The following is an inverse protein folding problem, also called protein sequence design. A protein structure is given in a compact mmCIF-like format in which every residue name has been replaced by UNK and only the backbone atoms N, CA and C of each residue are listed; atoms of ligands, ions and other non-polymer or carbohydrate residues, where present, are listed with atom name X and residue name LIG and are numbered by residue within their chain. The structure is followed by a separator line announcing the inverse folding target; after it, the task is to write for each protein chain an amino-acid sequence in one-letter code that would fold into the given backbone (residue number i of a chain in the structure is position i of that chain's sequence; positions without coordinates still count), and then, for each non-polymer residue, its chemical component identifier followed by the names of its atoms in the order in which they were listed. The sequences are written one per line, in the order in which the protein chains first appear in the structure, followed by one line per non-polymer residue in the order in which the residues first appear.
data_IF_710779003323
#
_entry.id   IF_710779003323
#
_cell.length_a   1.000
_cell.length_b   1.000
_cell.length_c   1.000
_cell.angle_alpha   90.00
_cell.angle_beta   90.00
_cell.angle_gamma   90.00
#
_symmetry.space_group_name_H-M   'P 1'
#
loop_
_entity.id
_entity.type
_entity.pdbx_description
1 polymer ?
#
# COMPACT_ATOMS: atom_id res chain seq x y z
N UNK A 1 15.60 -42.34 -43.18
CA UNK A 1 16.07 -41.12 -42.72
C UNK A 1 15.32 -40.21 -42.15
N UNK A 2 14.08 -39.73 -42.60
CA UNK A 2 13.22 -38.91 -41.84
C UNK A 2 12.83 -39.18 -40.59
N UNK A 3 12.67 -40.40 -40.58
CA UNK A 3 12.05 -40.39 -39.13
C UNK A 3 12.64 -39.76 -37.94
N UNK A 4 13.93 -40.18 -37.85
CA UNK A 4 14.99 -39.35 -36.63
C UNK A 4 15.26 -37.78 -36.38
N UNK A 5 14.86 -37.32 -37.86
CA UNK A 5 14.63 -35.62 -37.83
C UNK A 5 13.62 -35.26 -37.27
N UNK A 6 12.33 -35.50 -37.74
CA UNK A 6 11.10 -35.28 -36.90
C UNK A 6 10.60 -35.63 -35.52
N UNK A 7 11.11 -36.39 -35.29
CA UNK A 7 11.34 -37.28 -33.50
C UNK A 7 12.56 -36.29 -32.80
N UNK A 8 13.52 -35.30 -33.49
CA UNK A 8 14.31 -34.68 -32.69
C UNK A 8 13.87 -33.35 -32.84
N UNK A 9 13.32 -32.81 -33.73
CA UNK A 9 12.43 -31.69 -33.80
C UNK A 9 11.35 -31.51 -32.88
N UNK A 10 10.53 -32.77 -32.56
CA UNK A 10 9.67 -32.69 -31.78
C UNK A 10 9.65 -32.68 -30.04
N UNK A 11 10.91 -33.73 -30.42
CA UNK A 11 11.86 -33.02 -28.60
C UNK A 11 12.45 -31.86 -28.94
N UNK A 12 12.75 -31.05 -29.46
CA UNK A 12 13.36 -29.88 -28.98
C UNK A 12 12.17 -28.45 -29.03
N UNK A 13 10.96 -28.81 -29.61
CA UNK A 13 10.01 -27.77 -29.27
C UNK A 13 9.15 -28.06 -28.12
N UNK A 14 9.53 -29.16 -27.57
CA UNK A 14 8.38 -29.73 -25.91
C UNK A 14 9.87 -29.14 -25.09
N UNK A 15 11.01 -29.05 -25.63
CA UNK A 15 11.67 -28.35 -24.08
C UNK A 15 11.99 -27.23 -24.06
N UNK A 16 11.61 -26.60 -25.38
CA UNK A 16 11.38 -25.09 -25.57
C UNK A 16 10.07 -24.70 -25.03
N UNK A 17 8.74 -25.40 -25.37
CA UNK A 17 7.60 -25.12 -24.75
C UNK A 17 7.55 -25.38 -22.96
N UNK A 18 8.22 -26.20 -22.51
CA UNK A 18 8.40 -26.74 -21.06
C UNK A 18 9.20 -25.35 -20.70
N UNK A 19 10.21 -25.10 -20.87
CA UNK A 19 11.13 -23.85 -20.37
C UNK A 19 10.15 -22.57 -20.42
N UNK A 20 9.14 -22.50 -21.05
CA UNK A 20 8.08 -21.23 -20.88
C UNK A 20 7.14 -21.11 -19.12
N UNK A 21 6.72 -22.39 -19.06
CA UNK A 21 6.38 -22.91 -17.95
C UNK A 21 6.96 -22.48 -16.51
N UNK A 22 8.03 -21.91 -16.15
CA UNK A 22 8.90 -21.88 -14.63
C UNK A 22 9.15 -20.60 -14.43
N UNK A 23 8.50 -19.67 -14.76
CA UNK A 23 8.88 -18.32 -14.31
C UNK A 23 7.67 -18.05 -13.97
N UNK A 24 7.00 -18.65 -12.30
CA UNK A 24 6.53 -17.87 -11.74
C UNK A 24 7.28 -16.81 -10.77
N UNK A 25 7.55 -16.12 -11.11
CA UNK A 25 8.23 -15.15 -10.15
C UNK A 25 7.35 -14.76 -8.84
N UNK A 26 7.24 -15.06 -8.00
CA UNK A 26 6.32 -14.20 -6.70
C UNK A 26 6.79 -13.22 -6.43
N UNK A 27 6.69 -12.30 -7.17
CA UNK A 27 7.10 -10.45 -6.30
C UNK A 27 6.20 -10.31 -4.75
N UNK A 28 7.10 -11.26 -3.63
CA UNK A 28 6.92 -11.09 -2.24
C UNK A 28 7.19 -9.80 -2.31
N UNK A 29 6.29 -8.85 -2.22
CA UNK A 29 6.54 -6.82 -2.26
C UNK A 29 7.63 -7.08 -0.95
N UNK A 30 8.21 -6.48 -0.43
CA UNK A 30 9.42 -6.58 0.97
C UNK A 30 7.64 -5.71 1.90
N UNK A 31 8.51 -6.58 3.14
CA UNK A 31 7.32 -6.11 4.10
C UNK A 31 7.63 -4.31 4.40
N UNK A 32 6.63 -3.80 4.16
CA UNK A 32 6.68 -2.22 4.74
C UNK A 32 6.67 -2.60 6.09
N UNK A 33 7.90 -1.54 7.13
CA UNK A 33 7.93 -1.12 8.13
C UNK A 33 7.39 0.06 8.26
N UNK A 34 6.19 0.29 9.63
CA UNK A 34 5.60 1.57 10.28
C UNK A 34 6.87 2.21 10.99
N UNK A 35 7.76 1.69 11.52
CA UNK A 35 9.15 2.35 12.03
C UNK A 35 9.60 3.11 10.98
N UNK A 36 9.90 2.60 9.96
CA UNK A 36 10.88 2.96 9.23
C UNK A 36 10.40 3.57 7.72
N UNK A 37 9.48 3.00 7.49
CA UNK A 37 8.83 3.54 5.91
C UNK A 37 7.92 4.24 6.42
N UNK A 38 6.81 4.34 7.40
CA UNK A 38 5.35 4.86 7.41
C UNK A 38 5.65 6.14 8.10
N UNK A 39 6.35 5.81 9.46
CA UNK A 39 6.33 6.86 10.41
C UNK A 39 7.15 8.18 9.75
N UNK A 40 8.02 7.82 9.29
CA UNK A 40 8.48 9.31 8.54
C UNK A 40 7.58 9.55 7.75
N UNK A 41 7.43 9.44 6.90
CA UNK A 41 5.86 10.13 5.95
C UNK A 41 5.05 11.08 6.95
N UNK A 42 4.24 10.47 7.81
CA UNK A 42 3.51 10.93 8.78
C UNK A 42 4.37 12.09 9.46
N UNK A 43 5.33 12.11 9.64
CA UNK A 43 6.07 13.12 10.78
C UNK A 43 6.60 14.44 10.30
N UNK A 44 6.53 14.11 8.52
CA UNK A 44 7.03 15.27 7.70
C UNK A 44 5.72 15.47 7.00
N UNK A 45 4.97 14.94 6.41
CA UNK A 45 3.29 15.71 6.15
C UNK A 45 2.33 16.12 6.21
N UNK A 46 1.77 15.28 7.78
CA UNK A 46 0.52 14.86 8.23
C UNK A 46 0.60 15.70 10.19
N UNK A 47 1.90 15.50 10.88
CA UNK A 47 1.89 16.24 11.77
C UNK A 47 2.29 17.18 12.41
N UNK A 48 2.26 18.08 11.41
CA UNK A 48 2.07 19.22 11.52
C UNK A 48 0.65 19.72 12.25
N UNK A 49 -0.55 19.46 11.50
CA UNK A 49 -1.79 19.25 11.67
C UNK A 49 -2.21 18.25 12.75
N UNK A 50 -1.80 17.48 12.92
CA UNK A 50 -2.17 15.97 13.41
C UNK A 50 -1.36 15.23 14.41
N UNK A 51 -1.34 15.87 15.33
CA UNK A 51 -0.20 15.26 16.28
C UNK A 51 -1.31 15.43 17.59
N UNK A 52 -2.35 15.43 17.93
CA UNK A 52 -3.12 15.47 18.90
C UNK A 52 -4.21 15.12 19.02
N UNK A 53 -4.95 14.81 19.71
CA UNK A 53 -6.89 14.95 19.69
C UNK A 53 -7.41 16.26 19.47
N UNK A 54 -6.60 17.47 19.43
CA UNK A 54 -6.88 18.75 19.50
C UNK A 54 -7.11 18.95 17.87
N UNK A 55 -6.22 18.31 17.26
CA UNK A 55 -5.91 18.46 15.63
C UNK A 55 -7.37 18.77 14.81
N UNK A 56 -7.36 19.12 13.97
CA UNK A 56 -8.49 18.72 12.86
C UNK A 56 -8.68 17.05 12.76
N UNK A 57 -10.38 16.82 12.65
CA UNK A 57 -10.94 15.54 12.64
C UNK A 57 -10.48 14.83 13.94
N UNK A 58 -9.86 15.51 15.30
CA UNK A 58 -9.75 14.87 16.66
C UNK A 58 -8.77 14.03 16.19
N UNK A 59 -7.74 13.66 15.10
CA UNK A 59 -6.78 12.51 14.77
C UNK A 59 -5.64 13.44 15.48
N UNK A 60 -4.71 11.88 15.71
CA UNK A 60 -3.22 11.98 15.98
C UNK A 60 -2.17 10.87 15.16
N UNK A 61 -1.52 11.64 14.59
CA UNK A 61 -0.53 10.44 13.29
C UNK A 61 0.69 10.48 13.92
N UNK A 62 1.14 11.09 15.08
CA UNK A 62 2.34 10.93 15.78
C UNK A 62 3.25 9.01 16.14
N UNK A 63 1.85 8.66 16.50
CA UNK A 63 2.40 7.26 17.01
C UNK A 63 1.19 6.40 16.53
N UNK A 64 1.97 4.89 16.40
CA UNK A 64 1.18 3.91 15.98
C UNK A 64 -0.14 3.57 16.53
N UNK A 65 0.17 3.26 17.87
CA UNK A 65 -1.15 3.76 18.76
C UNK A 65 -1.95 4.26 18.82
N UNK A 66 -1.67 5.70 18.30
CA UNK A 66 -2.75 6.65 18.56
C UNK A 66 -3.30 6.44 16.56
N UNK A 67 -2.49 6.37 15.85
CA UNK A 67 -3.48 6.32 14.52
C UNK A 67 -4.12 5.27 14.83
N UNK A 68 -4.17 3.69 15.53
CA UNK A 68 -4.99 2.42 15.31
C UNK A 68 -5.98 2.83 16.61
N UNK A 69 -5.73 3.81 17.05
CA UNK A 69 -7.17 4.04 18.06
C UNK A 69 -8.03 5.03 17.04
N UNK A 70 -7.64 5.39 16.02
CA UNK A 70 -8.67 6.11 15.38
C UNK A 70 -9.00 7.96 15.81
N UNK A 71 -9.86 8.16 15.21
CA UNK A 71 -10.67 9.49 15.57
C UNK A 71 -12.26 9.50 16.28
N UNK A 72 -12.52 10.21 17.08
CA UNK A 72 -13.84 10.08 17.62
C UNK A 72 -15.30 10.48 16.56
N UNK A 73 -14.67 10.32 15.14
CA UNK A 73 -16.20 10.11 14.14
C UNK A 73 -15.48 8.57 13.73
N UNK A 74 -14.64 7.94 13.80
CA UNK A 74 -14.39 7.30 12.75
C UNK A 74 -13.05 5.92 13.29
N UNK A 75 -13.90 5.65 14.43
CA UNK A 75 -12.47 4.82 15.32
C UNK A 75 -11.86 3.67 14.91
N UNK A 76 -12.98 2.58 13.80
CA UNK A 76 -12.74 1.62 13.39
C UNK A 76 -12.36 1.59 12.01
N UNK A 77 -12.82 2.52 11.55
CA UNK A 77 -12.72 2.59 9.63
C UNK A 77 -11.45 3.78 9.13
N UNK A 78 -10.85 4.39 10.09
CA UNK A 78 -9.57 5.17 9.76
C UNK A 78 -8.24 3.91 8.98
N UNK A 79 -8.28 2.95 9.85
CA UNK A 79 -7.54 1.98 8.77
C UNK A 79 -7.96 0.83 8.97
N UNK A 80 -8.34 -0.13 7.89
CA UNK A 80 -9.47 -1.25 7.86
C UNK A 80 -8.51 -2.29 7.41
N UNK A 81 -7.81 -3.12 8.17
CA UNK A 81 -6.29 -3.80 8.04
C UNK A 81 -6.67 -5.13 6.75
N UNK A 82 -5.70 -4.74 5.85
CA UNK A 82 -6.06 -5.57 4.28
C UNK A 82 -6.77 -5.34 3.53
N UNK A 83 -7.68 -3.54 3.47
CA UNK A 83 -8.42 -3.04 2.73
C UNK A 83 -8.01 -1.78 2.52
N UNK A 84 -6.86 -1.55 1.81
CA UNK A 84 -6.52 -0.08 1.42
C UNK A 84 -7.70 1.17 1.21
N UNK A 85 -8.19 0.13 0.15
CA UNK A 85 -9.50 1.37 -0.38
C UNK A 85 -11.32 1.67 0.63
N UNK A 86 -11.20 0.55 1.74
CA UNK A 86 -12.16 1.22 2.69
C UNK A 86 -11.16 1.84 4.16
N UNK A 87 -10.21 2.16 3.91
CA UNK A 87 -9.88 2.88 4.98
C UNK A 87 -9.64 4.45 4.54
N UNK A 88 -10.29 4.60 5.53
CA UNK A 88 -10.25 6.57 5.24
C UNK A 88 -8.75 7.15 5.18
N UNK A 89 -8.03 6.66 5.81
CA UNK A 89 -6.55 7.27 6.05
C UNK A 89 -5.41 7.20 4.43
N UNK A 90 -6.11 6.00 3.24
CA UNK A 90 -5.87 5.47 2.23
C UNK A 90 -6.45 6.56 1.08
N UNK A 91 -7.73 6.51 1.51
CA UNK A 91 -8.92 7.38 1.07
C UNK A 91 -8.39 8.89 0.70
N UNK A 92 -8.38 9.55 2.23
CA UNK A 92 -7.90 10.91 2.00
C UNK A 92 -7.04 11.39 1.14
N UNK A 93 -5.77 10.30 1.37
CA UNK A 93 -4.28 10.75 0.47
C UNK A 93 -4.23 10.41 -1.19
N UNK A 94 -4.84 9.56 -1.36
CA UNK A 94 -5.16 8.59 -2.98
C UNK A 94 -6.24 8.95 -3.53
N UNK A 95 -7.50 9.72 -2.99
CA UNK A 95 -8.09 10.39 -3.82
C UNK A 95 -8.16 11.38 -4.57
N UNK A 96 -8.59 10.88 -6.16
CA UNK A 96 -9.39 12.03 -6.94
C UNK A 96 -10.75 13.00 -6.77
N UNK A 97 -11.35 13.13 -7.76
CA UNK A 97 -12.64 13.50 -8.03
C UNK A 97 -13.98 12.68 -7.15
N UNK A 98 -13.57 10.90 -7.14
CA UNK A 98 -14.05 9.93 -6.94
C UNK A 98 -14.18 10.07 -5.49
N UNK A 99 -13.38 9.97 -4.72
CA UNK A 99 -13.44 10.74 -2.96
C UNK A 99 -14.66 10.09 -1.97
N UNK A 100 -14.23 9.76 -1.07
CA UNK A 100 -15.18 9.51 -0.39
C UNK A 100 -15.19 11.12 0.81
N UNK A 101 -13.75 11.87 0.24
CA UNK A 101 -14.22 13.12 1.55
C UNK A 101 -14.16 14.13 -0.01
N UNK A 102 -14.66 15.29 0.40
CA UNK A 102 -14.97 16.13 -0.29
C UNK A 102 -13.15 17.07 -0.74
N UNK A 103 -12.33 16.64 -0.24
CA UNK A 103 -10.89 17.21 -0.17
C UNK A 103 -9.70 16.20 -0.01
N UNK A 104 -8.60 16.11 -0.85
CA UNK A 104 -7.41 15.48 -0.89
C UNK A 104 -6.24 15.80 0.45
N UNK A 105 -6.11 15.18 1.17
CA UNK A 105 -4.72 15.21 1.97
C UNK A 105 -3.61 15.39 1.38
N UNK A 106 -2.59 16.02 2.00
CA UNK A 106 -2.80 17.08 2.99
C UNK A 106 -3.24 18.14 2.27
N UNK A 107 -4.17 18.97 3.05
CA UNK A 107 -4.14 20.60 2.71
C UNK A 107 -3.18 21.48 2.84
N UNK A 108 -3.03 22.33 1.89
CA UNK A 108 -2.43 23.52 2.08
C UNK A 108 -0.75 23.06 2.10
N UNK A 109 -0.66 22.28 1.36
CA UNK A 109 0.53 22.20 0.52
C UNK A 109 0.74 20.91 -0.31
N UNK A 110 2.19 20.42 -0.59
CA UNK A 110 1.67 19.74 -2.12
C UNK A 110 1.30 17.96 -1.41
N UNK A 111 1.08 17.41 -2.19
CA UNK A 111 0.32 16.33 -1.95
C UNK A 111 1.57 15.58 -1.90
N UNK A 112 1.13 14.10 -1.13
CA UNK A 112 2.22 13.11 -1.29
C UNK A 112 2.99 12.66 -2.95
N UNK A 113 3.66 11.78 -2.76
CA UNK A 113 4.23 11.44 -4.18
C UNK A 113 3.78 10.16 -4.25
N UNK A 114 3.45 8.97 -5.73
CA UNK A 114 3.10 8.36 -5.64
C UNK A 114 3.39 7.33 -5.09
N UNK A 115 5.13 6.92 -4.59
CA UNK A 115 5.62 6.07 -3.91
C UNK A 115 5.12 6.23 -2.02
N UNK A 116 5.29 7.33 -1.90
CA UNK A 116 4.64 7.38 -0.58
C UNK A 116 2.94 6.48 -0.24
N UNK A 117 2.32 7.24 -1.32
CA UNK A 117 1.14 6.57 -1.29
C UNK A 117 1.23 5.26 -1.17
N UNK A 118 1.98 3.98 -2.24
CA UNK A 118 2.29 2.72 -2.25
C UNK A 118 2.00 2.62 -1.37
N UNK A 119 3.21 3.44 -0.71
CA UNK A 119 3.44 2.73 0.91
C UNK A 119 2.79 2.38 1.98
N UNK A 120 1.92 3.21 2.01
CA UNK A 120 0.84 3.48 2.52
C UNK A 120 -0.37 2.84 2.75
N UNK A 121 -0.49 2.35 1.26
CA UNK A 121 -1.21 1.40 0.83
C UNK A 121 -0.74 -0.53 1.06
N UNK A 122 0.39 -0.55 0.56
CA UNK A 122 0.90 -1.62 0.95
C UNK A 122 0.90 -2.06 2.58
N UNK A 123 1.33 -1.26 3.09
CA UNK A 123 1.09 -1.50 4.55
C UNK A 123 -0.22 -1.87 4.98
N UNK A 124 -0.98 -1.07 4.79
CA UNK A 124 -2.30 -1.46 4.95
C UNK A 124 -2.84 -2.79 4.42
N UNK A 125 -2.49 -3.10 2.94
CA UNK A 125 -2.72 -3.94 2.61
C UNK A 125 -2.08 -5.65 3.53
N UNK A 126 -0.83 -5.37 3.80
CA UNK A 126 -0.06 -6.30 4.65
C UNK A 126 -0.37 -6.15 6.21
N UNK A 127 -1.51 -5.86 6.14
CA UNK A 127 -2.16 -5.57 8.20
C UNK A 127 -1.69 -4.78 8.58
N UNK A 128 -1.56 -3.63 8.20
CA UNK A 128 -0.62 -2.06 8.91
C UNK A 128 -0.12 -2.70 10.54
N UNK A 129 1.03 -3.34 10.69
CA UNK A 129 2.19 -4.25 11.69
C UNK A 129 2.83 -3.03 12.31
N UNK A 130 2.61 -2.75 13.08
CA UNK A 130 3.56 -1.95 13.93
C UNK A 130 5.41 -2.91 14.22
N UNK A 131 6.02 -2.58 13.28
CA UNK A 131 7.06 -3.33 12.70
C UNK A 131 8.31 -2.17 12.47
#
# INVERSE_FOLDING_TARGET
MKKKSLMQLLLITTVSLLLLLSFCESTDNPTVSFNDDILPIFKTQCTRCHFDNASPGNLDLSSYGALMSGNSNHPDNLVVLGYPSQSLLYESIASDEQAILPYRMPQGGPYLQGIEIQLIEDWIYQGAKDN
#
